data_IF_599189062799
#
_entry.id   IF_599189062799
#
_cell.length_a   1.000
_cell.length_b   1.000
_cell.length_c   1.000
_cell.angle_alpha   90.00
_cell.angle_beta   90.00
_cell.angle_gamma   90.00
#
_symmetry.space_group_name_H-M   'P 1'
#
loop_
_entity.id
_entity.type
_entity.pdbx_description
1 polymer ?
#
# COMPACT_ATOMS: atom_id res chain seq x y z
N UNK A 1 -11.40 -1.82 15.14
CA UNK A 1 -10.60 -1.87 14.56
C UNK A 1 -9.51 -2.74 14.58
N UNK A 2 -10.09 -4.04 15.07
CA UNK A 2 -9.64 -5.45 15.36
C UNK A 2 -9.79 -5.98 14.06
N UNK A 3 -10.88 -6.14 13.43
CA UNK A 3 -11.23 -6.91 11.90
C UNK A 3 -9.93 -6.82 10.97
N UNK A 4 -10.05 -5.55 10.69
CA UNK A 4 -8.52 -5.17 9.51
C UNK A 4 -7.81 -5.65 9.65
N UNK A 5 -6.82 -5.43 11.15
CA UNK A 5 -5.69 -6.29 11.38
C UNK A 5 -5.54 -7.66 11.48
N UNK A 6 -6.47 -8.48 11.78
CA UNK A 6 -6.81 -9.85 11.60
C UNK A 6 -7.07 -10.25 9.75
N UNK A 7 -7.89 -9.49 9.37
CA UNK A 7 -8.00 -10.08 7.68
C UNK A 7 -6.73 -9.77 7.15
N UNK A 8 -5.86 -9.06 7.44
CA UNK A 8 -4.24 -8.76 6.70
C UNK A 8 -3.38 -9.59 7.29
N UNK A 9 -3.26 -9.88 8.70
CA UNK A 9 -2.49 -10.78 9.08
C UNK A 9 -2.54 -12.19 8.23
N UNK A 10 -3.79 -12.69 7.35
CA UNK A 10 -4.61 -14.14 7.00
C UNK A 10 -3.74 -13.70 5.82
N UNK A 11 -4.36 -12.38 4.95
CA UNK A 11 -3.24 -12.00 3.52
C UNK A 11 -2.10 -12.05 3.53
N UNK A 12 -1.69 -11.92 4.37
CA UNK A 12 0.17 -12.05 4.62
C UNK A 12 0.48 -13.44 4.31
N UNK A 13 -0.66 -14.41 4.98
CA UNK A 13 0.37 -15.50 5.35
C UNK A 13 0.07 -16.37 3.76
N UNK A 14 -1.14 -15.82 3.59
CA UNK A 14 -1.29 -16.73 1.84
C UNK A 14 -0.52 -16.22 0.94
N UNK A 15 -0.39 -14.56 0.62
CA UNK A 15 1.02 -14.23 -0.25
C UNK A 15 2.53 -14.89 0.38
N UNK A 16 2.66 -14.98 1.23
CA UNK A 16 3.95 -15.74 1.81
C UNK A 16 4.13 -17.52 1.12
N UNK A 17 2.70 -17.99 1.65
CA UNK A 17 2.76 -19.20 0.85
C UNK A 17 2.42 -19.27 -0.38
N UNK A 18 2.96 -18.16 -1.02
CA UNK A 18 2.96 -18.24 -2.78
C UNK A 18 1.73 -18.19 -3.39
N UNK A 19 0.66 -17.37 -2.52
CA UNK A 19 -0.98 -17.54 -3.00
C UNK A 19 -1.70 -16.59 -2.73
N UNK A 20 -1.09 -15.55 -3.61
CA UNK A 20 -2.18 -14.20 -3.42
C UNK A 20 -3.34 -14.29 -3.89
N UNK A 21 -3.93 -15.26 -4.96
CA UNK A 21 -5.45 -15.18 -5.13
C UNK A 21 -5.94 -15.34 -3.75
N UNK A 22 -5.82 -16.63 -3.23
CA UNK A 22 -6.55 -16.78 -2.12
C UNK A 22 -6.38 -15.30 -0.75
N UNK A 23 -5.39 -14.74 -0.90
CA UNK A 23 -5.57 -13.52 -0.11
C UNK A 23 -6.44 -12.36 -0.27
N UNK A 24 -6.64 -12.27 -1.47
CA UNK A 24 -7.66 -11.07 -2.60
C UNK A 24 -8.82 -10.96 -1.84
N UNK A 25 -9.79 -11.84 -1.46
CA UNK A 25 -11.04 -11.69 -0.39
C UNK A 25 -10.90 -10.89 0.67
N UNK A 26 -9.97 -11.17 1.51
CA UNK A 26 -9.28 -10.69 3.01
C UNK A 26 -8.92 -9.32 2.87
N UNK A 27 -8.22 -9.00 2.10
CA UNK A 27 -7.63 -7.58 1.49
C UNK A 27 -9.01 -6.70 1.20
N UNK A 28 -9.49 -7.37 0.23
CA UNK A 28 -11.59 -6.24 -0.26
C UNK A 28 -12.16 -6.31 0.92
N UNK A 29 -12.46 -6.94 1.61
CA UNK A 29 -13.15 -7.32 2.72
C UNK A 29 -12.46 -6.28 3.85
N UNK A 30 -11.33 -6.39 4.33
CA UNK A 30 -10.36 -5.27 5.42
C UNK A 30 -11.00 -4.14 4.80
N UNK A 31 -10.17 -3.57 3.66
CA UNK A 31 -10.32 -2.36 2.86
C UNK A 31 -12.17 -2.18 2.57
N UNK A 32 -13.22 -3.03 2.41
CA UNK A 32 -14.43 -1.72 2.70
C UNK A 32 -15.02 -1.87 4.00
N UNK A 33 -14.34 -2.29 4.96
CA UNK A 33 -14.84 -2.08 6.52
C UNK A 33 -14.22 -1.08 6.69
N UNK A 34 -12.26 -0.61 6.37
CA UNK A 34 -12.12 1.05 6.47
C UNK A 34 -12.87 2.16 5.39
N UNK A 35 -13.55 1.71 4.50
CA UNK A 35 -14.12 2.81 3.72
C UNK A 35 -15.24 3.35 4.32
N UNK A 36 -16.24 1.98 4.78
CA UNK A 36 -17.06 2.34 5.59
C UNK A 36 -16.93 2.86 7.10
N UNK A 37 -15.85 2.92 7.61
CA UNK A 37 -15.90 3.80 9.10
C UNK A 37 -15.57 4.78 8.52
N UNK A 38 -14.64 5.14 7.51
CA UNK A 38 -14.01 6.82 6.88
C UNK A 38 -15.40 7.33 6.55
N UNK A 39 -16.27 6.66 6.25
CA UNK A 39 -17.51 7.14 5.51
C UNK A 39 -18.80 7.87 6.61
N UNK A 40 -18.40 6.97 8.04
CA UNK A 40 -18.85 7.10 9.36
C UNK A 40 -18.31 8.63 10.08
N UNK A 41 -17.12 8.52 9.75
CA UNK A 41 -16.43 9.77 10.60
C UNK A 41 -15.02 10.03 9.92
N UNK A 42 -15.57 11.04 8.81
CA UNK A 42 -15.10 11.26 8.13
C UNK A 42 -13.44 12.40 7.97
N UNK A 43 -13.81 12.99 9.55
CA UNK A 43 -12.15 13.77 10.38
C UNK A 43 -11.75 12.81 10.69
N UNK A 44 -11.31 11.81 11.41
CA UNK A 44 -10.85 10.72 11.98
C UNK A 44 -9.37 10.34 11.36
N UNK A 45 -8.24 11.08 11.61
CA UNK A 45 -7.05 11.03 10.90
C UNK A 45 -6.85 9.39 10.67
N UNK A 46 -6.69 9.11 12.09
CA UNK A 46 -6.78 7.60 12.24
C UNK A 46 -7.22 6.09 11.50
N UNK A 47 -8.54 6.69 11.00
CA UNK A 47 -9.33 5.91 10.68
C UNK A 47 -9.26 5.76 8.75
N UNK A 48 -9.15 7.51 8.48
CA UNK A 48 -8.46 7.75 6.84
C UNK A 48 -6.91 7.18 6.33
N UNK A 49 -5.97 7.00 7.61
CA UNK A 49 -4.77 6.41 8.12
C UNK A 49 -5.15 4.93 7.67
N UNK A 50 -6.08 4.39 8.18
CA UNK A 50 -6.07 2.88 7.74
C UNK A 50 -6.62 2.51 6.70
N UNK A 51 -7.66 3.25 6.12
CA UNK A 51 -7.96 3.56 4.62
C UNK A 51 -7.01 3.61 3.77
N UNK A 52 -6.45 4.41 3.84
CA UNK A 52 -4.94 4.55 2.83
C UNK A 52 -3.96 3.62 2.82
N UNK A 53 -3.56 2.80 3.98
CA UNK A 53 -3.06 1.55 4.21
C UNK A 53 -3.86 0.85 3.22
N UNK A 54 -4.76 0.44 3.60
CA UNK A 54 -5.67 -0.72 3.04
C UNK A 54 -5.87 -0.77 1.64
N UNK A 55 -6.06 0.56 1.11
CA UNK A 55 -5.81 0.83 -0.31
C UNK A 55 -4.61 0.67 -0.55
N UNK A 56 -3.60 0.83 -0.22
CA UNK A 56 -2.41 0.48 -0.74
C UNK A 56 -2.32 -1.05 -0.84
N UNK A 57 -2.39 -1.88 0.46
CA UNK A 57 -2.10 -3.11 0.39
C UNK A 57 -3.06 -3.94 -0.83
N UNK A 58 -4.23 -3.15 -1.26
CA UNK A 58 -5.27 -4.31 -2.07
C UNK A 58 -4.62 -3.82 -3.52
N UNK A 59 -3.85 -2.42 -3.62
CA UNK A 59 -3.56 -2.18 -4.88
C UNK A 59 -1.76 -3.02 -5.77
N UNK A 60 -1.73 -3.46 -4.36
CA UNK A 60 -0.40 -4.67 -4.76
C UNK A 60 -0.83 -5.86 -4.85
N UNK A 61 -1.73 -6.31 -3.84
CA UNK A 61 -2.28 -7.65 -4.56
C UNK A 61 -2.96 -7.76 -5.41
N UNK A 62 -3.40 -6.86 -5.57
CA UNK A 62 -4.56 -6.57 -7.64
C UNK A 62 -3.38 -6.75 -8.72
N UNK A 63 -1.81 -5.95 -8.28
CA UNK A 63 -0.78 -6.10 -9.27
C UNK A 63 -0.27 -7.37 -8.72
N UNK A 64 0.25 -7.84 -8.05
CA UNK A 64 0.26 -9.41 -8.29
C UNK A 64 -0.22 -10.39 -8.34
N UNK A 65 -1.52 -10.48 -8.63
CA UNK A 65 -2.04 -11.24 -9.33
C UNK A 65 -2.71 -10.77 -10.87
N UNK A 66 -2.08 -9.53 -11.00
CA UNK A 66 -1.83 -9.55 -12.66
C UNK A 66 -3.20 -9.06 -12.77
N UNK A 67 -3.83 -7.99 -11.89
CA UNK A 67 -5.15 -7.26 -12.11
C UNK A 67 -4.68 -5.56 -12.57
N UNK A 68 -4.01 -5.14 -13.86
CA UNK A 68 -3.49 -3.89 -13.48
C UNK A 68 -4.89 -3.10 -13.45
N UNK A 69 -5.85 -2.98 -13.62
CA UNK A 69 -7.10 -1.71 -13.74
C UNK A 69 -7.68 -1.45 -12.35
N UNK A 70 -7.70 -2.75 -11.74
CA UNK A 70 -7.83 -2.51 -10.01
C UNK A 70 -7.28 -2.12 -9.31
N UNK A 71 -5.83 -2.63 -9.52
CA UNK A 71 -4.55 -2.16 -8.94
C UNK A 71 -4.54 -0.41 -9.00
N UNK A 72 -4.44 -0.51 -10.32
CA UNK A 72 -4.09 1.33 -10.65
C UNK A 72 -5.51 1.66 -10.05
N UNK A 73 -6.95 1.66 -9.96
CA UNK A 73 -7.79 2.14 -9.40
C UNK A 73 -7.80 1.83 -7.80
N UNK A 74 -7.17 1.32 -7.58
CA UNK A 74 -6.57 1.43 -5.86
C UNK A 74 -5.73 2.33 -5.62
N UNK A 75 -4.93 2.34 -6.09
CA UNK A 75 -3.54 3.18 -6.00
C UNK A 75 -3.77 4.72 -6.09
N UNK A 76 -4.81 5.03 -7.29
CA UNK A 76 -5.36 6.58 -7.53
C UNK A 76 -6.50 6.85 -6.06
N UNK A 77 -6.82 6.05 -5.40
CA UNK A 77 -7.56 6.47 -4.44
C UNK A 77 -6.71 6.20 -2.77
N UNK A 78 -6.12 5.15 -2.61
CA UNK A 78 -4.62 5.82 -1.47
C UNK A 78 -4.08 7.27 -1.84
N UNK A 79 -3.60 7.36 -2.97
CA UNK A 79 -2.56 8.60 -2.67
C UNK A 79 -3.17 9.83 -2.56
N UNK A 80 -4.08 10.22 -2.83
CA UNK A 80 -4.79 11.69 -2.44
C UNK A 80 -5.30 11.62 -0.89
N UNK A 81 -5.77 10.51 -0.61
CA UNK A 81 -5.62 10.46 1.17
C UNK A 81 -5.20 10.48 1.77
N UNK A 82 -3.73 9.89 1.45
CA UNK A 82 -2.41 9.62 2.08
C UNK A 82 -1.77 11.17 2.28
N UNK A 83 -1.47 11.49 1.44
CA UNK A 83 -1.21 12.99 0.73
C UNK A 83 -2.05 14.07 1.90
N UNK A 84 -2.85 14.13 1.71
CA UNK A 84 -3.89 14.73 2.85
C UNK A 84 -3.77 14.64 4.56
N UNK A 85 -3.32 13.54 4.87
CA UNK A 85 -2.69 13.37 5.97
C UNK A 85 -1.19 13.56 6.33
N UNK A 86 -0.67 13.46 5.31
CA UNK A 86 0.92 14.01 5.26
C UNK A 86 0.56 15.23 5.52
N UNK A 87 -0.12 16.30 4.27
CA UNK A 87 -0.07 17.56 4.71
C UNK A 87 0.06 18.14 6.05
N UNK A 88 -0.86 16.96 6.73
CA UNK A 88 -1.10 17.73 8.25
C UNK A 88 0.31 17.38 9.19
N UNK A 89 0.26 15.70 8.94
CA UNK A 89 0.97 15.36 9.84
C UNK A 89 2.38 14.09 9.00
N UNK A 90 3.52 14.68 8.64
CA UNK A 90 4.47 14.20 7.40
C UNK A 90 5.03 12.67 8.32
N UNK A 91 4.55 12.79 9.50
CA UNK A 91 4.96 11.20 10.13
C UNK A 91 4.31 10.07 11.05
N UNK A 92 2.96 9.96 10.23
CA UNK A 92 1.80 8.96 10.05
C UNK A 92 2.34 7.90 9.04
N UNK A 93 3.13 6.70 9.96
CA UNK A 93 3.20 5.76 9.31
C UNK A 93 2.66 5.14 8.51
N UNK A 94 1.39 5.04 8.76
CA UNK A 94 0.20 4.47 7.61
C UNK A 94 -0.12 5.00 6.55
N UNK A 95 -0.18 6.29 6.30
CA UNK A 95 -0.50 7.14 5.16
C UNK A 95 1.30 7.09 4.30
N UNK A 96 2.20 7.06 4.87
CA UNK A 96 3.89 6.85 4.26
C UNK A 96 3.26 5.19 3.63
N UNK A 97 3.09 3.77 4.41
CA UNK A 97 2.85 2.51 4.19
C UNK A 97 2.00 3.02 2.59
N UNK A 98 0.91 3.40 2.43
CA UNK A 98 -0.18 3.45 1.71
C UNK A 98 0.35 4.18 0.47
N UNK A 99 1.03 4.89 0.49
CA UNK A 99 1.70 5.80 -0.56
C UNK A 99 2.84 4.82 -1.37
N UNK A 100 3.81 4.29 -0.25
CA UNK A 100 4.85 3.43 -0.46
C UNK A 100 3.83 1.90 -1.69
N UNK A 101 3.02 1.74 -1.24
CA UNK A 101 2.74 0.60 -1.30
C UNK A 101 1.60 0.65 -2.88
N UNK A 102 0.86 1.93 -2.78
CA UNK A 102 0.27 2.41 -3.75
C UNK A 102 1.51 2.24 -5.17
N UNK A 103 2.31 3.58 -5.07
CA UNK A 103 3.62 3.76 -5.92
C UNK A 103 4.08 2.29 -6.72
N UNK A 104 4.29 1.68 -5.37
CA UNK A 104 4.80 0.35 -6.37
C UNK A 104 3.85 -0.59 -7.53
N UNK A 105 2.72 -0.63 -6.53
CA UNK A 105 1.58 -1.19 -7.51
C UNK A 105 1.35 -0.13 -8.95
N UNK A 106 1.49 1.04 -8.86
CA UNK A 106 1.01 1.32 -10.18
C UNK A 106 3.04 0.68 -11.06
N UNK A 107 3.57 0.59 -10.74
CA UNK A 107 5.01 0.34 -11.16
C UNK A 107 5.17 -1.05 -11.89
N UNK A 108 4.91 -2.38 -10.37
CA UNK A 108 4.10 -3.51 -10.93
C UNK A 108 3.28 -3.63 -11.92
N UNK A 109 2.43 -2.87 -11.66
CA UNK A 109 0.74 -2.86 -12.62
C UNK A 109 1.37 -2.06 -14.07
N UNK A 110 2.41 -1.60 -14.28
CA UNK A 110 2.99 -1.23 -15.64
C UNK A 110 2.14 0.43 -15.99
N UNK A 111 1.60 0.95 -15.24
CA UNK A 111 1.21 2.38 -14.64
C UNK A 111 2.06 3.87 -15.56
N UNK A 112 1.90 4.18 -16.34
CA UNK A 112 3.26 5.11 -16.47
C UNK A 112 4.87 4.95 -16.24
N UNK A 113 5.38 5.81 -15.64
CA UNK A 113 6.89 5.92 -15.76
C UNK A 113 7.37 4.70 -14.44
N UNK A 114 7.16 3.30 -14.60
CA UNK A 114 7.89 2.25 -13.75
C UNK A 114 8.70 2.94 -12.95
N UNK A 115 9.52 3.37 -13.01
CA UNK A 115 11.35 4.01 -12.25
C UNK A 115 10.78 5.21 -11.29
N UNK A 116 10.28 5.74 -11.69
CA UNK A 116 9.37 7.31 -11.05
C UNK A 116 8.87 6.54 -9.88
N UNK A 117 7.72 5.81 -9.90
CA UNK A 117 7.18 4.93 -9.08
C UNK A 117 7.67 4.62 -8.12
N UNK A 118 9.07 3.78 -8.43
CA UNK A 118 9.70 2.84 -7.42
C UNK A 118 10.64 3.98 -6.48
N UNK A 119 11.10 5.07 -6.97
CA UNK A 119 11.28 6.00 -6.59
C UNK A 119 10.89 6.69 -5.59
N UNK A 120 9.29 7.05 -5.93
CA UNK A 120 8.29 7.53 -4.65
C UNK A 120 8.15 6.29 -4.10
N UNK A 121 7.86 5.14 -4.26
CA UNK A 121 7.51 4.19 -3.08
C UNK A 121 8.67 4.03 -1.98
N UNK A 122 9.94 3.93 -2.38
CA UNK A 122 11.06 3.87 -1.64
C UNK A 122 11.33 5.47 -0.70
N UNK A 123 10.92 6.32 -1.29
CA UNK A 123 10.93 7.09 -0.34
C UNK A 123 9.90 7.00 0.49
N UNK A 124 8.78 6.91 0.30
CA UNK A 124 7.62 7.13 1.62
C UNK A 124 7.89 5.88 2.52
N UNK A 125 8.20 4.14 1.78
CA UNK A 125 8.69 3.11 2.54
C UNK A 125 9.74 3.41 3.57
N UNK A 126 10.79 4.05 2.91
CA UNK A 126 11.86 4.81 4.45
C UNK A 126 11.03 5.68 5.22
N UNK A 127 10.04 6.64 5.28
CA UNK A 127 9.45 7.43 5.80
C UNK A 127 8.76 6.29 7.07
N UNK A 128 7.92 5.84 6.62
CA UNK A 128 7.53 4.60 7.34
C UNK A 128 8.30 3.84 7.94
N UNK A 129 9.11 3.18 7.56
CA UNK A 129 9.86 2.27 8.56
C UNK A 129 10.69 2.95 9.79
N UNK A 130 11.22 4.14 9.46
CA UNK A 130 11.69 5.45 10.60
C UNK A 130 10.92 5.02 11.53
N UNK A 131 9.47 5.17 11.70
CA UNK A 131 8.49 5.53 12.72
C UNK A 131 7.64 4.16 13.31
N UNK A 132 7.98 3.04 12.37
CA UNK A 132 7.74 1.59 12.70
C UNK A 132 8.20 0.26 11.98
N UNK A 133 9.31 0.27 13.01
CA UNK A 133 10.41 -1.24 12.46
C UNK A 133 9.80 -1.65 12.59
N UNK A 134 9.51 -2.26 11.35
CA UNK A 134 8.55 -3.91 11.05
C UNK A 134 9.25 -4.12 10.00
N UNK A 135 9.87 -5.53 10.00
CA UNK A 135 10.77 -6.40 8.81
C UNK A 135 10.10 -6.65 7.46
N UNK A 136 8.37 -6.07 7.43
CA UNK A 136 7.81 -6.06 6.27
C UNK A 136 8.29 -5.01 5.30
N UNK A 137 8.92 -3.76 6.33
CA UNK A 137 9.03 -2.58 5.47
C UNK A 137 10.40 -2.67 5.01
N UNK A 138 11.29 -3.05 5.79
CA UNK A 138 12.63 -3.49 4.98
C UNK A 138 12.60 -4.59 3.83
N UNK A 139 12.16 -5.49 3.92
CA UNK A 139 12.05 -6.34 2.73
C UNK A 139 11.18 -5.75 1.59
N UNK A 140 10.23 -4.88 2.06
CA UNK A 140 9.52 -4.13 0.53
C UNK A 140 10.80 -2.77 0.23
N UNK A 141 11.52 -1.95 0.83
CA UNK A 141 12.59 -1.32 0.60
C UNK A 141 13.43 -2.25 -0.22
N UNK A 142 14.00 -3.56 0.34
CA UNK A 142 15.43 -4.04 -0.68
C UNK A 142 14.67 -4.66 -2.11
N UNK A 143 13.16 -5.08 -2.10
CA UNK A 143 12.74 -5.49 -2.88
C UNK A 143 12.55 -4.41 -4.10
N UNK A 144 12.36 -3.12 -3.97
CA UNK A 144 11.89 -2.32 -4.84
C UNK A 144 13.10 -1.96 -4.87
N UNK A 145 14.35 -1.61 -4.31
CA UNK A 145 15.31 -1.28 -4.83
C UNK A 145 15.85 -2.05 -5.85
N UNK A 146 15.85 -3.48 -5.55
CA UNK A 146 16.21 -4.49 -6.68
C UNK A 146 15.88 -4.24 -8.21
N UNK A 147 14.15 -4.11 -7.81
CA UNK A 147 13.78 -3.61 -9.20
C UNK A 147 14.08 -2.40 -9.91
N UNK A 148 14.33 -1.39 -8.94
CA UNK A 148 14.83 0.25 -8.92
C UNK A 148 16.16 0.09 -9.92
N UNK A 149 17.16 -0.87 -9.52
CA UNK A 149 18.18 -1.44 -10.28
C UNK A 149 17.88 -1.76 -11.76
N UNK A 150 17.38 -2.16 -11.95
CA UNK A 150 16.75 -3.03 -13.21
C UNK A 150 16.29 -1.53 -14.21
N UNK A 151 15.80 -0.29 -13.79
CA UNK A 151 15.72 1.20 -13.97
C UNK A 151 17.26 1.75 -14.16
N UNK A 152 18.39 1.01 -14.74
CA UNK A 152 19.34 1.85 -14.73
C UNK A 152 19.54 2.08 -16.11
N UNK A 153 19.23 3.19 -16.60
CA UNK A 153 19.64 3.75 -17.84
C UNK A 153 20.10 3.44 -19.34
N UNK A 154 19.20 4.24 -20.21
CA UNK A 154 19.55 4.04 -21.78
C UNK A 154 20.45 3.12 -22.30
#
# INVERSE_FOLDING_TARGET
>A
MTYYAGSNGVAAQYRLAGDPKTALPFIREGMNHMRRASELDPDDAAIRGHLAFALGDLAQLEAEVGNRREAEAAAWEAIPLANGLLAKDANLWRANWGLATAYRALGDAGVGDRCAHYAKALFHARKADAFRMNPAISDLIDKVERNRRGCSAP
#
